data_IF_625045226457
#
_entry.id   IF_625045226457
#
_cell.length_a   1.000
_cell.length_b   1.000
_cell.length_c   1.000
_cell.angle_alpha   90.00
_cell.angle_beta   90.00
_cell.angle_gamma   90.00
#
_symmetry.space_group_name_H-M   'P 1'
#
loop_
_entity.id
_entity.type
_entity.pdbx_description
1 polymer ?
#
# COMPACT_ATOMS: atom_id res chain seq x y z
N UNK A 1 21.40 -12.10 6.62
CA UNK A 1 19.61 -12.91 5.81
C UNK A 1 18.70 -11.90 6.40
N UNK A 2 18.41 -10.40 6.35
CA UNK A 2 17.06 -10.00 6.49
C UNK A 2 15.90 -9.91 5.95
N UNK A 3 14.86 -10.93 5.78
CA UNK A 3 13.94 -11.05 4.51
C UNK A 3 12.83 -11.21 5.50
N UNK A 4 12.69 -10.55 6.84
CA UNK A 4 10.83 -10.90 7.17
C UNK A 4 10.74 -9.29 8.02
N UNK A 5 10.68 -8.09 7.61
CA UNK A 5 9.04 -7.31 8.15
C UNK A 5 8.34 -6.78 6.79
N UNK A 6 9.07 -6.54 5.46
CA UNK A 6 8.42 -6.01 5.02
C UNK A 6 6.66 -6.17 4.67
N UNK A 7 6.41 -5.34 5.03
CA UNK A 7 4.18 -5.39 5.19
C UNK A 7 4.20 -5.55 3.92
N UNK A 8 4.96 -5.06 2.51
CA UNK A 8 4.36 -4.90 1.16
C UNK A 8 5.12 -6.51 0.75
N UNK A 9 5.66 -7.23 0.88
CA UNK A 9 6.29 -8.61 0.62
C UNK A 9 4.70 -9.39 0.94
N UNK A 10 4.33 -9.18 2.25
CA UNK A 10 3.43 -9.77 2.82
C UNK A 10 2.13 -9.49 2.75
N UNK A 11 1.34 -8.13 1.93
CA UNK A 11 0.21 -7.93 1.43
C UNK A 11 -0.07 -8.20 0.40
N UNK A 12 -1.33 -8.92 0.25
CA UNK A 12 -1.57 -9.39 -1.28
C UNK A 12 -1.93 -8.29 -2.69
N UNK A 13 -1.24 -8.52 -3.38
CA UNK A 13 -1.44 -7.76 -4.74
C UNK A 13 -3.15 -7.37 -4.92
N UNK A 14 -3.28 -5.79 -5.63
CA UNK A 14 -4.47 -5.91 -6.33
C UNK A 14 -5.01 -6.69 -7.09
N UNK A 15 -5.89 -7.57 -7.15
CA UNK A 15 -6.72 -8.24 -8.13
C UNK A 15 -8.20 -7.53 -9.03
N UNK A 16 -7.71 -6.84 -10.02
CA UNK A 16 -9.18 -6.19 -10.34
C UNK A 16 -10.71 -6.90 -10.19
N UNK A 17 -10.73 -8.27 -10.11
CA UNK A 17 -11.86 -9.16 -10.28
C UNK A 17 -12.32 -9.28 -8.53
N UNK A 18 -11.24 -9.22 -7.87
CA UNK A 18 -11.57 -9.19 -6.37
C UNK A 18 -12.70 -8.13 -5.94
N UNK A 19 -13.71 -8.42 -4.87
CA UNK A 19 -14.15 -8.13 -4.27
C UNK A 19 -13.42 -7.29 -2.69
N UNK A 20 -13.29 -6.00 -2.41
CA UNK A 20 -12.35 -5.83 -1.30
C UNK A 20 -13.39 -5.38 -0.09
N UNK A 21 -13.85 -5.43 1.00
CA UNK A 21 -14.38 -5.16 1.96
C UNK A 21 -13.68 -4.12 2.52
N UNK A 22 -14.68 -2.60 3.32
CA UNK A 22 -13.88 -1.60 4.12
C UNK A 22 -12.92 -1.84 5.07
N UNK A 23 -11.64 -1.42 5.04
CA UNK A 23 -10.40 -1.57 5.80
C UNK A 23 -9.61 -2.87 5.05
N UNK A 24 -10.34 -3.85 4.25
CA UNK A 24 -9.13 -4.34 3.20
C UNK A 24 -7.67 -4.03 3.35
N UNK A 25 -6.54 -3.92 2.95
CA UNK A 25 -5.42 -3.78 2.49
C UNK A 25 -4.71 -4.82 1.21
N UNK A 26 -4.82 -4.13 0.03
CA UNK A 26 -3.66 -4.28 -1.02
C UNK A 26 -2.03 -3.79 -1.19
N UNK A 27 -1.92 -4.01 -1.58
CA UNK A 27 -0.09 -3.53 -2.28
C UNK A 27 -0.88 -3.68 -4.17
N UNK A 28 -0.29 -1.84 -4.23
CA UNK A 28 -0.48 -1.15 -5.42
C UNK A 28 0.58 0.01 -5.59
N UNK A 29 1.49 -0.13 -7.04
CA UNK A 29 2.22 0.51 -7.48
C UNK A 29 3.21 1.03 -6.21
N UNK A 30 3.94 -0.15 -5.36
CA UNK A 30 4.51 0.12 -4.53
C UNK A 30 3.92 0.92 -3.63
N UNK A 31 2.59 0.71 -3.01
CA UNK A 31 2.38 1.38 -1.73
C UNK A 31 1.19 0.62 -1.42
N UNK A 32 0.84 0.30 -0.08
CA UNK A 32 -0.03 -0.27 0.81
C UNK A 32 -1.23 0.46 0.25
N UNK A 33 -2.22 0.16 0.00
CA UNK A 33 -3.68 1.21 0.11
C UNK A 33 -4.90 -0.05 0.82
N UNK A 34 -5.91 0.97 1.41
CA UNK A 34 -6.64 0.24 2.35
C UNK A 34 -7.89 0.71 1.69
N UNK A 35 -9.18 -0.25 1.34
CA UNK A 35 -10.49 -0.12 1.60
C UNK A 35 -11.54 0.61 2.10
N UNK A 36 -11.85 2.15 1.51
CA UNK A 36 -12.74 3.16 2.41
C UNK A 36 -14.29 2.46 2.37
N UNK A 37 -14.52 1.50 1.44
CA UNK A 37 -15.72 0.67 1.55
C UNK A 37 -15.57 -0.16 0.83
N UNK A 38 -16.98 -0.94 0.32
CA UNK A 38 -17.26 -2.03 -0.48
C UNK A 38 -16.33 -1.74 -1.90
N UNK A 39 -15.60 -2.18 -2.71
CA UNK A 39 -14.50 -2.23 -3.87
C UNK A 39 -14.39 -3.34 -4.84
N UNK A 40 -14.95 -3.12 -6.01
CA UNK A 40 -14.61 -3.73 -7.05
C UNK A 40 -14.08 -3.44 -8.60
N UNK A 41 -13.26 -3.71 -9.00
CA UNK A 41 -12.92 -3.83 -10.28
C UNK A 41 -12.28 -2.12 -9.99
N UNK A 42 -12.19 -1.39 -8.88
CA UNK A 42 -11.52 -0.19 -9.23
C UNK A 42 -10.20 0.16 -9.02
N UNK A 43 -8.94 0.45 -9.91
CA UNK A 43 -7.88 0.32 -9.10
C UNK A 43 -7.29 1.70 -8.13
N UNK A 44 -6.38 0.98 -7.26
CA UNK A 44 -6.23 1.85 -5.97
C UNK A 44 -5.11 3.42 -6.70
N UNK A 45 -6.05 4.30 -6.34
CA UNK A 45 -5.28 5.50 -6.99
C UNK A 45 -5.93 6.63 -8.05
N UNK A 46 -7.08 5.83 -8.45
CA UNK A 46 -8.08 6.17 -9.23
C UNK A 46 -9.39 6.43 -8.25
N UNK A 47 -10.46 7.58 -9.19
CA UNK A 47 -11.55 7.84 -8.51
C UNK A 47 -12.55 6.75 -8.93
N UNK A 48 -13.11 6.49 -8.41
CA UNK A 48 -14.58 5.48 -8.48
C UNK A 48 -15.45 6.40 -9.79
N UNK A 49 -15.76 5.53 -10.96
CA UNK A 49 -16.53 5.60 -12.11
C UNK A 49 -17.74 6.71 -10.86
N UNK A 50 -18.52 7.66 -11.75
CA UNK A 50 -19.54 8.19 -11.14
C UNK A 50 -19.85 9.26 -9.72
N UNK A 51 -18.92 8.86 -9.39
CA UNK A 51 -18.88 9.59 -8.15
C UNK A 51 -17.47 10.49 -7.83
N UNK A 52 -16.87 10.04 -8.69
CA UNK A 52 -15.00 11.11 -8.49
C UNK A 52 -14.81 10.64 -7.05
N UNK A 53 -14.99 10.24 -6.51
CA UNK A 53 -14.23 9.60 -5.18
C UNK A 53 -13.18 8.56 -5.12
N UNK A 54 -12.18 8.65 -4.61
CA UNK A 54 -10.84 7.96 -4.36
C UNK A 54 -11.20 6.79 -3.26
N UNK A 55 -11.85 5.37 -4.06
CA UNK A 55 -12.19 4.15 -2.91
C UNK A 55 -10.90 4.05 -2.04
N UNK A 56 -9.79 3.68 -2.42
CA UNK A 56 -8.69 3.30 -2.16
C UNK A 56 -7.75 4.67 -0.66
N UNK A 57 -7.96 4.57 -0.07
CA UNK A 57 -6.99 5.41 0.99
C UNK A 57 -4.97 4.55 0.72
N UNK A 58 -4.26 5.55 0.29
CA UNK A 58 -2.88 5.40 0.78
C UNK A 58 -2.55 5.15 1.92
N UNK A 59 -2.06 4.11 2.80
CA UNK A 59 -1.57 4.11 3.76
C UNK A 59 -0.26 4.38 3.79
N UNK A 60 0.72 3.95 3.37
CA UNK A 60 2.00 3.89 3.32
C UNK A 60 2.46 3.43 1.84
N UNK A 61 3.70 4.05 1.81
CA UNK A 61 4.82 3.44 0.82
C UNK A 61 5.25 2.21 0.88
N UNK A 62 5.48 1.23 -0.07
CA UNK A 62 5.96 -0.09 0.47
C UNK A 62 7.73 0.32 -0.13
N UNK A 63 8.25 1.09 -0.44
CA UNK A 63 9.67 2.27 -0.71
C UNK A 63 9.95 1.73 0.77
N UNK A 64 11.36 1.07 0.76
CA UNK A 64 12.21 0.48 2.01
C UNK A 64 12.61 2.33 2.71
N UNK A 65 11.99 3.63 2.59
CA UNK A 65 12.59 4.54 3.36
C UNK A 65 11.56 4.11 4.86
N UNK A 66 11.02 3.02 5.23
CA UNK A 66 10.82 2.59 6.30
C UNK A 66 11.68 1.65 7.09
N UNK A 67 12.77 1.28 6.23
CA UNK A 67 13.90 0.52 6.31
C UNK A 67 15.70 1.09 6.08
N UNK A 68 15.30 2.33 5.80
CA UNK A 68 16.34 3.11 5.77
C UNK A 68 16.52 3.88 6.79
N UNK A 69 15.20 4.81 7.27
CA UNK A 69 15.36 5.99 8.18
C UNK A 69 14.93 5.48 9.33
N UNK A 70 15.21 3.71 9.79
CA UNK A 70 15.46 3.40 11.04
C UNK A 70 16.61 3.00 11.23
N UNK A 71 17.75 3.34 10.71
CA UNK A 71 19.14 3.53 11.19
C UNK A 71 19.87 5.09 11.41
N UNK A 72 19.39 5.55 12.37
CA UNK A 72 20.13 6.28 13.16
C UNK A 72 21.85 6.16 12.73
N UNK A 73 22.00 5.46 12.91
CA UNK A 73 23.38 4.95 12.48
C UNK A 73 24.53 5.40 11.67
N UNK A 74 23.89 6.04 10.47
CA UNK A 74 24.48 6.36 8.88
C UNK A 74 24.66 7.57 9.25
N UNK A 75 25.06 8.31 9.96
CA UNK A 75 25.85 9.36 10.35
C UNK A 75 26.78 9.56 11.25
N UNK A 76 28.21 8.79 10.94
CA UNK A 76 29.71 9.10 11.47
C UNK A 76 30.47 8.62 10.09
N UNK A 77 30.38 9.34 9.19
CA UNK A 77 31.49 9.38 8.45
C UNK A 77 31.49 10.22 7.38
N UNK A 78 32.04 11.98 8.30
CA UNK A 78 32.81 12.45 7.35
C UNK A 78 33.46 13.45 8.10
#
# INVERSE_FOLDING_TARGET
MNQQNDICLNTAEWIKDAAYQIGMRVRWNNAIWQAKWWIKGTEPGYPEPGSGELPWEKIKNCDADLCYTAAPWLKEAA
#
